data_IF_551071878264
#
_entry.id   IF_551071878264
#
_cell.length_a   1.000
_cell.length_b   1.000
_cell.length_c   1.000
_cell.angle_alpha   90.00
_cell.angle_beta   90.00
_cell.angle_gamma   90.00
#
_symmetry.space_group_name_H-M   'P 1'
#
loop_
_entity.id
_entity.type
_entity.pdbx_description
1 polymer ?
#
# COMPACT_ATOMS: atom_id res chain seq x y z
N UNK A 1 -18.36 -20.28 10.10
CA UNK A 1 -18.06 -18.90 10.07
C UNK A 1 -17.21 -18.39 9.27
N UNK A 2 -16.69 -19.30 8.20
CA UNK A 2 -16.44 -18.61 6.86
C UNK A 2 -17.31 -18.06 6.02
N UNK A 3 -18.25 -18.92 5.90
CA UNK A 3 -19.27 -18.87 4.71
C UNK A 3 -20.13 -17.73 5.75
N UNK A 4 -20.13 -17.48 6.60
CA UNK A 4 -20.71 -16.26 6.91
C UNK A 4 -20.28 -14.94 6.76
N UNK A 5 -18.69 -14.93 6.77
CA UNK A 5 -18.04 -14.05 6.78
C UNK A 5 -18.21 -13.53 5.09
N UNK A 6 -18.30 -14.50 4.16
CA UNK A 6 -18.03 -14.55 2.27
C UNK A 6 -19.29 -13.88 2.44
N UNK A 7 -20.29 -13.81 2.69
CA UNK A 7 -21.53 -13.07 2.57
C UNK A 7 -21.82 -12.00 2.64
N UNK A 8 -21.06 -11.22 3.81
CA UNK A 8 -21.24 -10.27 4.87
C UNK A 8 -21.22 -8.90 3.33
N UNK A 9 -21.82 -7.98 3.31
CA UNK A 9 -21.64 -6.81 2.85
C UNK A 9 -20.60 -6.57 2.35
N UNK A 10 -19.98 -5.74 1.36
CA UNK A 10 -18.70 -5.40 1.13
C UNK A 10 -18.58 -4.17 2.21
N UNK A 11 -16.99 -4.08 2.42
CA UNK A 11 -16.75 -2.48 3.33
C UNK A 11 -17.44 -2.81 5.12
N UNK A 12 -18.26 -3.73 5.21
CA UNK A 12 -18.61 -3.86 6.88
C UNK A 12 -17.58 -4.12 7.58
N UNK A 13 -17.23 -5.60 7.36
CA UNK A 13 -16.19 -5.89 8.23
C UNK A 13 -14.69 -5.54 7.60
N UNK A 14 -13.62 -4.95 9.34
CA UNK A 14 -12.53 -4.80 9.36
C UNK A 14 -12.01 -6.08 10.22
N UNK A 15 -10.64 -6.88 9.92
CA UNK A 15 -9.95 -7.26 10.87
C UNK A 15 -8.90 -7.19 11.20
N UNK A 16 -8.75 -6.61 12.36
CA UNK A 16 -7.01 -6.28 13.19
C UNK A 16 -6.54 -7.77 13.64
N UNK A 17 -5.40 -8.19 12.86
CA UNK A 17 -5.01 -9.59 12.91
C UNK A 17 -3.26 -9.07 13.63
N UNK A 18 -3.16 -9.39 14.55
CA UNK A 18 -2.15 -8.33 15.07
C UNK A 18 -1.12 -9.95 15.06
N UNK A 19 -0.19 -10.25 14.29
CA UNK A 19 0.71 -11.47 13.76
C UNK A 19 1.84 -11.00 14.87
N UNK A 20 1.94 -10.14 15.24
CA UNK A 20 3.51 -9.09 16.44
C UNK A 20 4.62 -9.65 15.67
N UNK A 21 5.26 -10.92 15.05
CA UNK A 21 6.53 -11.32 14.57
C UNK A 21 6.01 -12.65 13.54
N UNK A 22 6.86 -12.74 13.25
CA UNK A 22 7.05 -14.22 12.39
C UNK A 22 7.90 -15.65 13.37
N UNK A 23 9.10 -14.78 13.70
CA UNK A 23 10.31 -15.32 14.21
C UNK A 23 9.59 -15.93 15.65
N UNK A 24 9.96 -17.25 15.51
CA UNK A 24 9.45 -17.91 16.65
C UNK A 24 10.16 -18.17 18.35
N UNK A 25 11.34 -17.74 18.20
CA UNK A 25 12.30 -17.50 19.56
C UNK A 25 11.11 -16.30 19.96
N UNK A 26 10.57 -15.33 19.49
CA UNK A 26 10.11 -13.78 20.07
C UNK A 26 8.83 -14.18 20.07
N UNK A 27 7.65 -14.94 19.40
CA UNK A 27 6.62 -15.37 19.88
C UNK A 27 6.44 -16.23 20.71
N UNK A 28 7.87 -17.23 21.25
CA UNK A 28 7.73 -17.84 22.61
C UNK A 28 7.96 -17.11 23.80
N UNK A 29 8.55 -15.97 23.06
CA UNK A 29 9.28 -14.80 24.70
C UNK A 29 8.03 -14.22 24.70
N UNK A 30 7.07 -13.55 23.73
CA UNK A 30 5.70 -12.66 24.72
C UNK A 30 4.77 -13.58 24.76
N UNK A 31 5.17 -15.24 24.99
CA UNK A 31 4.09 -15.80 25.36
C UNK A 31 3.07 -15.99 24.23
N UNK A 32 3.23 -15.73 22.75
CA UNK A 32 2.55 -15.88 22.26
C UNK A 32 2.63 -17.63 21.13
N UNK A 33 1.60 -18.79 22.17
CA UNK A 33 1.46 -19.93 21.06
C UNK A 33 0.45 -20.17 19.81
N UNK A 34 1.04 -19.65 18.47
CA UNK A 34 0.50 -19.54 18.08
C UNK A 34 0.80 -20.28 16.69
N UNK A 35 -0.09 -20.87 15.63
CA UNK A 35 0.44 -21.68 14.58
C UNK A 35 0.30 -20.40 13.08
N UNK A 36 1.35 -20.18 12.98
CA UNK A 36 1.70 -18.88 12.28
C UNK A 36 0.78 -19.03 10.83
N UNK A 37 1.33 -20.22 10.63
CA UNK A 37 1.21 -21.00 8.94
C UNK A 37 -0.70 -20.99 8.84
N UNK A 38 -1.05 -21.58 9.87
CA UNK A 38 -2.54 -21.41 9.85
C UNK A 38 -3.00 -20.10 9.97
N UNK A 39 -2.58 -19.18 10.44
CA UNK A 39 -2.94 -17.84 10.48
C UNK A 39 -2.77 -17.22 9.31
N UNK A 40 -1.83 -17.34 8.19
CA UNK A 40 -1.44 -17.29 7.42
C UNK A 40 -2.51 -17.53 5.94
N UNK A 41 -2.70 -19.21 6.24
CA UNK A 41 -3.70 -19.90 5.30
C UNK A 41 -4.94 -19.04 5.51
N UNK A 42 -5.44 -18.73 6.95
CA UNK A 42 -6.82 -17.83 7.25
C UNK A 42 -6.98 -16.72 6.49
N UNK A 43 -5.71 -15.98 6.66
CA UNK A 43 -5.42 -14.67 5.84
C UNK A 43 -6.08 -14.48 4.49
N UNK A 44 -5.34 -15.44 3.89
CA UNK A 44 -5.60 -15.94 2.18
C UNK A 44 -6.48 -15.82 2.20
N UNK A 45 -7.02 -16.73 3.07
CA UNK A 45 -8.89 -17.60 2.70
C UNK A 45 -9.82 -16.13 2.72
N UNK A 46 -9.62 -15.05 3.94
CA UNK A 46 -10.26 -14.36 3.69
C UNK A 46 -10.08 -13.03 3.20
N UNK A 47 -8.80 -12.66 2.77
CA UNK A 47 -8.76 -12.37 1.13
C UNK A 47 -9.20 -12.52 -0.02
N UNK A 48 -9.36 -13.51 -0.20
CA UNK A 48 -9.96 -13.95 -1.57
C UNK A 48 -11.58 -14.21 -1.52
N UNK A 49 -11.92 -13.57 -0.23
CA UNK A 49 -13.63 -12.56 -0.90
C UNK A 49 -13.66 -11.98 -0.89
N UNK A 50 -12.76 -10.75 -0.98
CA UNK A 50 -12.92 -9.48 -1.66
C UNK A 50 -13.72 -8.47 -0.96
N UNK A 51 -14.56 -9.05 0.16
CA UNK A 51 -15.53 -7.90 0.53
C UNK A 51 -15.18 -7.53 2.64
N UNK A 52 -13.89 -8.25 2.86
CA UNK A 52 -13.69 -7.90 4.28
C UNK A 52 -12.10 -6.76 4.51
N UNK A 53 -12.03 -6.31 4.87
CA UNK A 53 -10.94 -5.16 5.23
C UNK A 53 -10.23 -6.10 6.35
N UNK A 54 -8.75 -5.80 5.82
CA UNK A 54 -7.56 -6.25 6.95
C UNK A 54 -6.41 -6.25 7.03
N UNK A 55 -6.62 -5.83 8.67
CA UNK A 55 -4.68 -5.35 8.96
C UNK A 55 -4.31 -6.36 9.59
N UNK A 56 -2.99 -6.33 8.92
CA UNK A 56 -1.86 -7.25 9.88
C UNK A 56 -1.26 -6.32 10.67
N UNK A 57 -0.75 -6.59 12.08
CA UNK A 57 -0.26 -6.29 12.93
C UNK A 57 1.44 -6.39 12.93
N UNK A 58 2.14 -5.99 12.98
CA UNK A 58 3.96 -6.20 13.92
C UNK A 58 4.13 -5.31 14.29
N UNK A 59 5.36 -6.17 15.37
CA UNK A 59 5.40 -5.27 16.47
C UNK A 59 7.32 -5.54 16.28
N UNK A 60 7.98 -3.97 16.26
CA UNK A 60 9.22 -3.79 16.29
C UNK A 60 9.79 -4.05 17.80
N UNK A 61 10.88 -4.28 18.53
CA UNK A 61 11.35 -4.12 19.74
C UNK A 61 11.19 -5.36 20.66
N UNK A 62 10.67 -6.50 19.95
CA UNK A 62 10.07 -7.71 21.06
C UNK A 62 11.73 -8.14 21.05
N UNK A 63 11.65 -9.34 22.44
CA UNK A 63 12.84 -10.34 22.53
C UNK A 63 13.32 -10.87 21.50
N UNK A 64 14.45 -11.21 20.84
CA UNK A 64 14.78 -11.78 20.06
C UNK A 64 14.85 -11.62 18.58
N UNK A 65 14.48 -10.76 18.51
CA UNK A 65 13.79 -9.58 17.06
C UNK A 65 15.01 -9.07 16.88
N UNK A 66 16.20 -8.85 15.88
CA UNK A 66 16.82 -8.02 15.50
C UNK A 66 16.63 -7.34 14.12
N UNK A 67 17.05 -6.11 13.99
CA UNK A 67 16.58 -5.78 12.83
C UNK A 67 16.51 -6.42 11.16
N UNK A 68 17.30 -7.39 10.93
CA UNK A 68 17.35 -8.40 10.17
C UNK A 68 15.65 -9.65 9.79
N UNK A 69 15.36 -10.33 11.48
CA UNK A 69 14.58 -10.61 11.60
C UNK A 69 13.35 -10.42 11.64
N UNK A 70 13.45 -8.76 11.69
CA UNK A 70 12.05 -7.91 11.73
C UNK A 70 11.62 -7.74 10.34
N UNK A 71 12.64 -7.35 9.45
CA UNK A 71 12.06 -7.12 8.02
C UNK A 71 12.32 -8.61 7.01
N UNK A 72 12.24 -9.56 8.05
CA UNK A 72 11.71 -10.71 7.47
C UNK A 72 9.97 -11.20 7.86
N UNK A 73 9.74 -10.85 8.74
CA UNK A 73 8.81 -10.74 9.35
C UNK A 73 7.80 -9.69 8.27
N UNK A 74 8.61 -8.67 8.04
CA UNK A 74 8.22 -7.58 7.51
C UNK A 74 7.58 -8.09 5.70
N UNK A 75 8.53 -8.52 5.56
CA UNK A 75 8.30 -9.46 3.72
C UNK A 75 7.07 -10.86 3.88
N UNK A 76 7.20 -11.66 4.94
CA UNK A 76 6.47 -12.28 4.93
C UNK A 76 4.85 -11.78 5.28
N UNK A 77 4.85 -10.94 6.05
CA UNK A 77 3.18 -9.71 6.42
C UNK A 77 2.90 -9.25 4.93
N UNK A 78 3.59 -8.50 4.24
CA UNK A 78 3.83 -8.23 2.71
C UNK A 78 3.01 -8.68 1.76
N UNK A 79 3.55 -9.95 1.89
CA UNK A 79 3.41 -11.07 0.66
C UNK A 79 1.65 -11.67 1.07
N UNK A 80 1.09 -11.20 2.37
CA UNK A 80 -0.39 -11.60 2.35
C UNK A 80 -1.16 -10.64 1.47
N UNK A 81 -0.34 -9.09 1.41
CA UNK A 81 -1.14 -8.20 0.85
C UNK A 81 -2.31 -7.80 1.23
N UNK A 82 -2.21 -7.38 2.63
CA UNK A 82 -3.05 -6.92 3.50
C UNK A 82 -3.69 -5.42 2.96
N UNK A 83 -4.90 -4.61 3.38
CA UNK A 83 -5.14 -3.99 3.22
C UNK A 83 -4.46 -3.11 3.87
N UNK A 84 -3.97 -3.26 5.20
CA UNK A 84 -3.17 -2.02 5.66
C UNK A 84 -1.84 -3.49 6.65
N UNK A 85 -0.86 -2.94 6.37
CA UNK A 85 0.19 -3.70 7.02
C UNK A 85 0.75 -2.43 8.36
N UNK A 86 0.27 -2.27 9.52
CA UNK A 86 1.16 -1.47 10.25
C UNK A 86 2.19 -2.31 11.05
N UNK A 87 3.33 -1.24 11.42
CA UNK A 87 4.20 -1.53 12.04
C UNK A 87 4.19 -0.82 13.14
N UNK A 88 4.09 -1.14 14.54
CA UNK A 88 4.00 -0.85 15.58
C UNK A 88 5.35 -0.89 16.33
N UNK A 89 6.05 -0.29 17.47
CA UNK A 89 7.31 -0.16 17.90
C UNK A 89 6.75 -0.43 19.49
N UNK A 90 7.16 -1.34 20.01
CA UNK A 90 7.03 -2.12 21.67
C UNK A 90 7.14 -0.79 22.40
N UNK A 91 5.58 -0.91 23.55
CA UNK A 91 5.93 0.12 24.65
C UNK A 91 5.58 -0.26 25.49
N UNK A 92 6.60 -0.59 27.01
CA UNK A 92 6.91 -0.77 27.86
C UNK A 92 5.52 -0.67 29.32
N UNK A 93 4.34 -0.95 28.86
CA UNK A 93 3.46 -0.42 29.60
C UNK A 93 3.49 -0.93 31.02
N UNK A 94 2.96 -0.29 32.17
CA UNK A 94 3.04 -0.75 32.87
C UNK A 94 2.08 -1.66 33.88
N UNK A 95 2.47 -2.98 34.60
CA UNK A 95 2.17 -4.35 34.83
C UNK A 95 2.34 -5.22 33.78
N UNK A 96 3.14 -5.18 32.78
CA UNK A 96 2.88 -6.15 31.74
C UNK A 96 3.94 -6.86 31.69
N UNK A 97 4.45 -8.16 31.29
CA UNK A 97 5.42 -9.05 31.94
C UNK A 97 6.13 -9.02 31.30
N UNK A 98 6.56 -7.96 29.94
CA UNK A 98 7.70 -7.67 29.37
C UNK A 98 8.52 -6.24 30.09
N UNK A 99 7.88 -6.01 30.61
CA UNK A 99 7.84 -4.49 31.36
C UNK A 99 9.00 -4.62 32.54
N UNK A 100 8.44 -6.25 33.19
CA UNK A 100 9.41 -6.96 34.58
C UNK A 100 10.17 -7.39 34.12
N UNK A 101 10.42 -7.53 32.94
CA UNK A 101 11.97 -8.24 32.26
C UNK A 101 12.88 -7.24 31.54
N UNK A 102 12.50 -5.84 31.75
CA UNK A 102 13.30 -4.86 31.44
C UNK A 102 14.82 -5.14 31.09
N UNK A 103 15.34 -5.33 32.68
CA UNK A 103 16.86 -5.28 32.64
C UNK A 103 17.27 -6.38 31.80
N UNK A 104 16.47 -7.70 31.88
CA UNK A 104 17.01 -8.91 31.12
C UNK A 104 17.36 -8.70 29.30
N UNK A 105 16.47 -7.71 28.82
CA UNK A 105 16.73 -7.38 27.38
C UNK A 105 17.43 -6.12 27.29
N UNK A 106 17.86 -5.67 28.07
CA UNK A 106 18.37 -4.21 28.39
C UNK A 106 17.48 -3.33 27.58
N UNK A 107 16.26 -3.37 27.81
CA UNK A 107 15.66 -2.16 27.14
C UNK A 107 15.26 -0.75 27.58
N UNK A 108 15.95 0.24 26.99
CA UNK A 108 16.14 1.50 27.12
C UNK A 108 14.65 1.97 26.51
N UNK A 109 13.72 2.84 27.18
CA UNK A 109 12.40 3.55 26.80
C UNK A 109 11.81 4.77 27.59
N UNK A 110 11.11 5.42 26.89
CA UNK A 110 10.49 6.68 27.29
C UNK A 110 10.04 6.42 28.71
N UNK A 111 10.05 7.57 29.60
CA UNK A 111 9.45 7.44 31.15
C UNK A 111 8.14 7.85 30.76
N UNK A 112 8.08 8.06 30.09
CA UNK A 112 6.61 8.90 30.24
C UNK A 112 5.82 8.27 29.01
N UNK A 113 4.13 8.98 29.07
CA UNK A 113 3.36 8.24 28.03
C UNK A 113 4.14 8.58 26.19
N UNK A 114 3.92 7.67 24.96
CA UNK A 114 3.36 6.46 25.02
C UNK A 114 4.43 5.17 25.71
N UNK A 115 5.60 5.54 26.38
CA UNK A 115 6.38 4.12 26.83
C UNK A 115 6.86 3.42 26.09
N UNK A 116 7.16 3.83 24.78
CA UNK A 116 7.89 3.48 23.53
C UNK A 116 9.65 3.28 23.82
N UNK A 117 9.71 1.60 23.57
CA UNK A 117 11.02 1.73 23.34
C UNK A 117 12.55 2.55 22.38
N UNK A 118 13.41 2.80 22.93
CA UNK A 118 14.58 3.63 22.45
C UNK A 118 15.54 2.53 21.39
N UNK A 119 15.61 1.38 22.02
CA UNK A 119 16.59 0.62 22.12
C UNK A 119 16.18 -1.13 22.78
N UNK A 120 16.76 -1.96 22.85
CA UNK A 120 17.08 -2.80 23.60
C UNK A 120 18.03 -3.90 23.20
N UNK A 121 18.53 -5.44 23.93
CA UNK A 121 19.80 -5.93 23.50
C UNK A 121 19.82 -6.63 22.33
N UNK A 122 18.76 -6.59 21.47
CA UNK A 122 18.71 -6.57 19.57
C UNK A 122 18.82 -5.74 18.72
N UNK A 123 17.81 -4.42 19.10
CA UNK A 123 17.83 -3.40 18.09
C UNK A 123 18.38 -2.09 18.96
N UNK A 124 19.69 -1.36 17.94
CA UNK A 124 20.11 -0.47 18.21
C UNK A 124 18.72 0.64 18.47
N UNK A 125 19.64 1.94 18.56
CA UNK A 125 18.33 2.90 18.57
C UNK A 125 18.42 3.62 17.23
N UNK A 126 19.72 3.39 16.29
CA UNK A 126 19.49 3.92 14.54
C UNK A 126 18.38 2.87 14.20
N UNK A 127 18.51 1.27 14.48
CA UNK A 127 17.72 0.87 13.70
C UNK A 127 16.38 1.15 14.18
N UNK A 128 16.04 1.40 15.55
CA UNK A 128 14.28 1.75 15.60
C UNK A 128 14.14 3.22 14.61
N UNK A 129 15.24 4.16 14.41
CA UNK A 129 15.22 5.36 13.72
C UNK A 129 15.01 4.50 12.29
N UNK A 130 15.42 3.78 11.54
CA UNK A 130 15.31 3.43 10.24
C UNK A 130 14.42 2.52 10.33
N UNK A 131 13.41 1.96 11.16
CA UNK A 131 12.68 1.20 11.17
C UNK A 131 11.61 1.97 11.14
N UNK A 132 11.25 3.24 11.85
CA UNK A 132 10.08 4.10 12.20
C UNK A 132 9.93 4.81 10.56
N UNK A 133 11.36 5.35 9.84
CA UNK A 133 11.69 5.66 8.55
C UNK A 133 10.75 4.79 7.46
N UNK A 134 10.63 3.57 7.21
CA UNK A 134 10.16 2.30 7.00
C UNK A 134 8.42 2.57 7.26
N UNK A 135 8.37 2.77 8.04
CA UNK A 135 6.80 2.95 8.98
C UNK A 135 6.44 4.03 8.36
N UNK A 136 7.12 5.23 8.07
CA UNK A 136 6.62 5.92 7.48
C UNK A 136 6.19 6.46 6.50
N UNK A 137 6.91 5.32 4.79
CA UNK A 137 6.78 5.61 3.95
C UNK A 137 5.65 4.61 3.62
N UNK A 138 5.66 3.37 4.79
CA UNK A 138 4.36 2.03 4.29
C UNK A 138 3.16 3.02 4.94
N UNK A 139 3.17 3.94 5.48
CA UNK A 139 1.99 4.49 5.95
C UNK A 139 1.67 5.49 4.73
N UNK A 140 2.20 6.66 4.10
CA UNK A 140 2.12 6.88 3.07
C UNK A 140 1.87 6.61 1.58
N UNK A 141 2.43 5.40 1.13
CA UNK A 141 2.31 4.80 0.00
C UNK A 141 1.47 3.48 -0.34
N UNK A 142 1.90 2.65 0.62
CA UNK A 142 1.05 1.11 1.23
C UNK A 142 -0.29 1.26 1.70
N UNK A 143 -0.67 1.60 2.74
CA UNK A 143 -1.44 2.15 3.74
C UNK A 143 -2.26 3.22 3.20
N UNK A 144 -2.26 4.34 2.43
CA UNK A 144 -2.85 5.24 1.96
C UNK A 144 -3.79 4.41 0.80
N UNK A 145 -3.39 3.25 0.25
CA UNK A 145 -4.01 2.57 -0.86
C UNK A 145 -4.21 3.63 -2.51
N UNK A 146 -3.21 4.19 -2.40
CA UNK A 146 -3.13 5.41 -3.28
C UNK A 146 -2.35 4.94 -4.45
N UNK A 147 -1.67 3.86 -4.22
CA UNK A 147 -0.10 3.80 -4.76
C UNK A 147 0.05 2.16 -5.75
N UNK A 148 -1.16 1.48 -5.03
CA UNK A 148 -1.83 0.06 -4.97
C UNK A 148 -0.88 -0.71 -6.58
N UNK A 149 -1.24 -0.10 -7.72
CA UNK A 149 -0.60 -0.84 -8.90
C UNK A 149 0.92 -0.35 -9.31
N UNK A 150 0.99 0.73 -8.90
CA UNK A 150 2.64 0.92 -9.09
C UNK A 150 3.88 0.41 -7.95
N UNK A 151 3.41 0.47 -6.99
CA UNK A 151 3.97 -0.27 -6.05
C UNK A 151 4.21 -1.79 -5.98
N UNK A 152 2.92 -2.29 -6.66
CA UNK A 152 3.29 -3.81 -7.03
C UNK A 152 4.16 -3.86 -8.29
N UNK A 153 4.29 -2.71 -9.22
CA UNK A 153 4.77 -3.07 -10.19
C UNK A 153 6.21 -2.97 -9.77
N UNK A 154 6.84 -2.00 -8.93
CA UNK A 154 7.89 -1.73 -8.35
C UNK A 154 8.91 -2.77 -7.71
N UNK A 155 8.09 -2.92 -6.51
CA UNK A 155 8.42 -4.10 -5.31
C UNK A 155 8.69 -5.41 -6.09
N UNK A 156 7.72 -6.02 -7.30
CA UNK A 156 8.00 -7.32 -7.69
C UNK A 156 8.88 -7.32 -8.58
N UNK A 157 8.55 -6.05 -9.82
CA UNK A 157 9.59 -6.60 -11.16
C UNK A 157 10.88 -6.26 -10.88
N UNK A 158 11.42 -5.02 -9.87
CA UNK A 158 12.35 -4.88 -9.94
C UNK A 158 13.09 -4.94 -7.74
N UNK A 159 12.54 -5.54 -7.11
CA UNK A 159 13.21 -5.83 -5.91
C UNK A 159 12.96 -7.59 -5.24
N UNK A 160 14.08 -7.52 -4.74
CA UNK A 160 14.33 -8.97 -4.66
C UNK A 160 13.10 -9.62 -3.34
N UNK A 161 12.73 -8.23 -2.68
CA UNK A 161 12.07 -8.28 -1.29
C UNK A 161 11.36 -7.50 -1.25
N UNK A 162 10.03 -7.29 -0.45
CA UNK A 162 9.49 -5.61 -0.01
C UNK A 162 10.43 -4.75 0.67
N UNK A 163 11.47 -5.39 1.92
CA UNK A 163 11.57 -4.83 2.43
C UNK A 163 13.04 -4.21 1.98
N UNK A 164 13.64 -4.76 0.86
CA UNK A 164 15.02 -3.74 -0.10
C UNK A 164 14.10 -2.72 -0.64
N UNK A 165 13.23 -2.76 -1.19
CA UNK A 165 12.20 -1.41 -2.01
C UNK A 165 12.37 -0.24 -0.35
N UNK A 166 11.71 -0.86 0.09
CA UNK A 166 11.38 0.08 1.48
C UNK A 166 12.53 1.24 1.82
N UNK A 167 13.61 0.42 2.05
CA UNK A 167 15.04 0.71 2.70
C UNK A 167 15.60 1.22 1.79
N UNK A 168 15.94 0.95 0.23
CA UNK A 168 16.03 1.75 -0.83
C UNK A 168 15.58 3.18 -0.80
N UNK A 169 14.01 3.34 -0.88
CA UNK A 169 13.26 4.27 -0.55
C UNK A 169 13.33 4.96 0.19
N UNK A 170 13.72 5.00 1.32
CA UNK A 170 14.12 5.33 2.51
C UNK A 170 15.27 6.30 2.54
N UNK A 171 16.49 5.21 1.96
CA UNK A 171 17.36 6.23 2.10
C UNK A 171 17.57 7.18 0.78
N UNK A 172 16.67 7.42 -0.32
CA UNK A 172 16.41 8.07 -1.41
C UNK A 172 15.72 9.57 -0.71
N UNK A 173 14.69 8.86 0.29
CA UNK A 173 13.52 9.77 0.97
C UNK A 173 14.48 10.63 1.99
N UNK A 174 15.71 10.08 2.64
CA UNK A 174 16.72 10.98 3.05
C UNK A 174 18.11 11.77 2.63
N UNK A 175 18.14 11.37 1.72
CA UNK A 175 19.23 11.70 0.69
C UNK A 175 18.50 13.23 0.51
N UNK A 176 17.62 13.33 0.02
CA UNK A 176 16.48 14.56 -0.58
C UNK A 176 15.87 15.37 0.56
N UNK A 177 15.95 15.00 1.57
CA UNK A 177 15.58 15.74 2.82
C UNK A 177 14.11 15.83 3.26
N UNK A 178 12.91 14.51 2.52
CA UNK A 178 11.44 14.46 2.54
C UNK A 178 11.31 14.22 4.10
N UNK A 179 11.93 13.52 4.55
CA UNK A 179 11.55 13.68 6.48
C UNK A 179 11.47 14.77 7.41
N UNK A 180 12.51 15.67 6.70
CA UNK A 180 12.76 17.22 7.52
C UNK A 180 11.03 18.19 7.03
N UNK A 181 10.05 17.74 6.40
CA UNK A 181 9.36 18.79 5.93
C UNK A 181 8.12 17.97 5.46
N UNK A 182 7.11 18.56 5.40
CA UNK A 182 5.43 18.37 5.45
C UNK A 182 5.47 18.65 3.60
N UNK A 183 5.19 17.11 2.87
CA UNK A 183 4.65 16.44 1.73
C UNK A 183 3.29 16.31 1.59
N UNK A 184 2.94 16.93 0.13
CA UNK A 184 1.70 17.18 0.15
C UNK A 184 0.97 15.33 -0.59
N UNK A 185 -0.38 15.22 -0.59
CA UNK A 185 -0.41 13.68 -1.29
C UNK A 185 -0.21 13.98 -2.75
N UNK A 186 0.09 15.13 -3.66
CA UNK A 186 0.41 14.86 -5.24
C UNK A 186 1.22 14.98 -5.15
N UNK A 187 2.54 15.36 -3.98
CA UNK A 187 3.91 15.58 -3.96
C UNK A 187 4.35 14.41 -4.27
N UNK A 188 3.75 13.12 -3.27
CA UNK A 188 4.07 11.94 -3.00
C UNK A 188 4.05 11.15 -4.61
N UNK A 189 3.30 11.57 -5.75
CA UNK A 189 3.60 10.76 -6.74
C UNK A 189 4.76 11.17 -7.83
N UNK A 190 5.35 12.85 -7.73
CA UNK A 190 6.26 13.45 -8.25
C UNK A 190 7.42 12.75 -7.17
N UNK A 191 7.42 12.13 -5.82
CA UNK A 191 8.76 12.05 -5.86
C UNK A 191 8.91 10.33 -5.59
N UNK A 192 7.84 9.79 -6.43
CA UNK A 192 7.64 7.94 -6.84
C UNK A 192 7.96 8.04 -8.07
N UNK A 193 7.96 8.86 -8.81
CA UNK A 193 8.02 9.02 -10.19
C UNK A 193 9.86 9.19 -10.05
N UNK A 194 10.20 10.07 -9.41
CA UNK A 194 12.06 10.53 -8.95
C UNK A 194 12.70 9.78 -8.95
N UNK A 195 12.16 9.04 -7.98
CA UNK A 195 12.69 7.80 -7.23
C UNK A 195 12.85 6.73 -8.10
N UNK A 196 12.04 6.41 -8.86
CA UNK A 196 12.08 4.95 -9.92
C UNK A 196 13.05 5.86 -11.00
N UNK A 197 12.87 6.92 -11.59
CA UNK A 197 14.09 7.56 -12.70
C UNK A 197 15.65 7.40 -11.85
N UNK A 198 15.86 7.27 -10.53
CA UNK A 198 17.32 7.69 -10.39
C UNK A 198 17.82 6.32 -10.17
N UNK A 199 16.66 5.48 -9.60
CA UNK A 199 17.42 4.21 -8.87
C UNK A 199 17.24 3.21 -10.98
N UNK A 200 18.26 2.87 -10.86
CA UNK A 200 18.79 2.67 -12.44
C UNK A 200 18.34 1.09 -12.52
N UNK A 201 16.97 0.61 -12.66
CA UNK A 201 16.08 -0.47 -12.67
C UNK A 201 15.93 -0.40 -13.88
N UNK A 202 15.84 -1.55 -14.90
CA UNK A 202 15.77 -1.65 -15.88
C UNK A 202 14.42 -1.85 -16.26
N UNK A 203 13.68 -0.62 -15.74
CA UNK A 203 12.21 -0.39 -15.08
C UNK A 203 11.47 0.56 -16.46
N UNK A 204 10.44 -0.22 -17.66
CA UNK A 204 10.19 1.25 -18.49
C UNK A 204 9.37 2.08 -17.69
N UNK A 205 10.17 3.23 -17.56
CA UNK A 205 9.47 4.46 -17.32
C UNK A 205 8.16 4.99 -17.62
N UNK A 206 8.07 5.16 -19.16
CA UNK A 206 6.36 4.96 -19.91
C UNK A 206 5.53 4.22 -19.00
N UNK A 207 6.01 2.81 -18.39
CA UNK A 207 4.64 2.24 -18.06
C UNK A 207 4.62 2.89 -16.42
N UNK A 208 5.60 2.95 -15.77
CA UNK A 208 5.43 3.78 -14.69
C UNK A 208 4.70 4.99 -14.41
N UNK A 209 4.67 5.82 -15.33
CA UNK A 209 4.06 7.27 -15.78
C UNK A 209 2.85 6.89 -15.69
N UNK A 210 2.65 5.45 -16.56
CA UNK A 210 0.90 5.11 -16.70
C UNK A 210 0.31 4.34 -15.55
N UNK A 211 1.22 4.02 -14.77
CA UNK A 211 0.84 3.43 -13.65
C UNK A 211 0.23 4.35 -12.64
N UNK A 212 1.21 5.60 -11.86
CA UNK A 212 1.15 6.37 -11.30
C UNK A 212 0.09 7.63 -11.30
N UNK A 213 -0.48 7.70 -13.21
CA UNK A 213 -1.10 8.55 -13.44
C UNK A 213 -2.59 7.66 -13.32
N UNK A 214 -2.77 6.30 -13.71
CA UNK A 214 -3.78 5.72 -12.80
C UNK A 214 -4.39 5.79 -11.78
N UNK A 215 -3.10 5.20 -10.64
CA UNK A 215 -3.49 5.63 -9.58
C UNK A 215 -3.61 6.88 -8.71
N UNK A 216 -3.09 7.88 -9.27
CA UNK A 216 -3.32 9.40 -9.15
C UNK A 216 -4.91 9.30 -9.63
N UNK A 217 -5.57 9.38 -10.70
CA UNK A 217 -7.09 9.45 -10.96
C UNK A 217 -7.93 8.68 -10.48
N UNK A 218 -7.33 7.94 -9.78
CA UNK A 218 -8.59 6.58 -8.70
C UNK A 218 -8.49 6.92 -7.81
N UNK A 219 -7.76 8.26 -7.47
CA UNK A 219 -7.36 8.55 -6.03
C UNK A 219 -7.87 9.95 -5.20
N UNK A 220 -8.04 11.04 -6.76
CA UNK A 220 -7.79 12.31 -6.72
C UNK A 220 -8.72 12.60 -7.83
N UNK A 221 -10.01 13.58 -7.86
CA UNK A 221 -10.93 13.72 -8.51
C UNK A 221 -10.71 15.26 -9.29
N UNK A 222 -10.02 16.28 -9.37
CA UNK A 222 -9.10 17.31 -9.93
C UNK A 222 -8.54 17.39 -11.11
N UNK A 223 -8.86 16.15 -11.37
CA UNK A 223 -7.99 16.20 -12.95
C UNK A 223 -6.59 17.01 -13.54
N UNK A 224 -5.93 17.60 -12.22
CA UNK A 224 -4.82 18.12 -12.54
C UNK A 224 -3.82 17.39 -12.23
N UNK A 225 -2.77 16.76 -13.04
CA UNK A 225 -2.05 15.64 -12.67
C UNK A 225 -0.94 16.24 -11.58
N UNK A 226 0.08 15.18 -11.03
CA UNK A 226 1.36 15.94 -10.14
C UNK A 226 2.36 16.26 -11.19
N UNK A 227 3.37 17.14 -10.63
CA UNK A 227 4.50 17.74 -11.60
C UNK A 227 5.42 16.20 -11.70
N UNK A 228 5.56 16.04 -12.69
CA UNK A 228 6.44 15.07 -13.84
C UNK A 228 5.66 13.78 -14.57
N UNK A 229 4.09 13.97 -14.00
CA UNK A 229 3.57 13.10 -14.90
C UNK A 229 2.86 13.50 -15.97
N UNK A 230 3.21 12.77 -17.13
CA UNK A 230 2.69 12.88 -18.80
C UNK A 230 1.30 12.45 -18.95
N UNK A 231 0.80 13.09 -19.79
CA UNK A 231 -0.73 12.30 -20.70
C UNK A 231 -0.36 12.37 -21.79
N UNK A 232 -1.10 11.26 -22.01
CA UNK A 232 -1.24 10.56 -23.71
C UNK A 232 -1.76 11.28 -24.54
N UNK A 233 -2.00 12.26 -25.66
CA UNK A 233 -2.65 13.57 -26.66
C UNK A 233 -2.76 12.34 -27.66
N UNK A 234 -4.49 11.84 -27.76
CA UNK A 234 -4.56 11.30 -29.13
C UNK A 234 -5.44 11.93 -29.93
N UNK A 235 -5.60 11.81 -31.11
CA UNK A 235 -6.50 13.05 -31.90
C UNK A 235 -8.15 12.07 -32.04
N UNK A 236 -9.07 13.05 -31.84
CA UNK A 236 -10.17 12.75 -31.74
C UNK A 236 -10.79 12.28 -30.78
N UNK A 237 -10.03 12.19 -29.72
CA UNK A 237 -10.21 11.36 -28.05
C UNK A 237 -11.41 11.72 -28.13
N UNK A 238 -12.03 13.31 -27.68
CA UNK A 238 -13.18 13.38 -27.86
C UNK A 238 -14.56 12.95 -28.23
N UNK A 239 -14.26 12.56 -29.78
CA UNK A 239 -15.55 12.41 -30.41
C UNK A 239 -15.16 10.41 -30.38
N UNK A 240 -14.39 9.77 -29.79
CA UNK A 240 -14.00 8.46 -29.21
C UNK A 240 -15.11 8.68 -28.21
N UNK A 241 -14.60 9.38 -27.28
CA UNK A 241 -15.33 9.21 -25.69
C UNK A 241 -16.81 9.08 -26.17
N UNK A 242 -17.38 10.17 -26.90
CA UNK A 242 -18.76 10.24 -27.39
C UNK A 242 -19.59 8.96 -28.74
N UNK A 243 -18.60 8.40 -29.14
CA UNK A 243 -19.03 7.22 -29.69
C UNK A 243 -19.09 6.09 -28.74
N UNK A 244 -18.36 5.86 -27.24
CA UNK A 244 -18.51 4.89 -26.71
C UNK A 244 -19.58 5.04 -25.54
N UNK A 245 -20.04 6.54 -25.72
CA UNK A 245 -21.25 6.66 -25.26
C UNK A 245 -22.07 6.41 -25.54
N UNK A 246 -22.46 6.36 -26.98
CA UNK A 246 -23.81 5.95 -27.98
C UNK A 246 -23.63 4.46 -27.38
N UNK A 247 -22.87 3.83 -27.65
CA UNK A 247 -23.20 2.37 -27.29
C UNK A 247 -24.01 1.77 -25.83
N UNK A 248 -25.19 1.26 -26.37
CA UNK A 248 -26.03 1.17 -25.11
C UNK A 248 -25.54 -0.75 -24.30
N UNK A 249 -24.84 -1.14 -24.94
CA UNK A 249 -24.12 -2.24 -24.33
C UNK A 249 -22.85 -1.67 -23.52
N UNK A 250 -21.64 -0.32 -24.22
CA UNK A 250 -20.97 0.44 -23.47
C UNK A 250 -21.53 0.12 -22.25
N UNK A 251 -22.50 1.20 -22.20
CA UNK A 251 -23.60 2.11 -20.63
C UNK A 251 -23.79 1.07 -19.86
N UNK A 252 -24.63 -0.07 -20.49
CA UNK A 252 -24.50 -1.06 -19.47
C UNK A 252 -23.33 -2.22 -18.70
N UNK A 253 -22.41 -2.19 -19.40
CA UNK A 253 -21.20 -2.93 -18.77
C UNK A 253 -20.45 -1.80 -18.05
N UNK A 254 -20.00 -0.79 -18.09
CA UNK A 254 -18.89 -0.16 -17.44
C UNK A 254 -19.10 1.65 -16.79
N UNK A 255 -20.85 1.28 -16.58
CA UNK A 255 -21.80 2.49 -16.71
C UNK A 255 -23.02 2.74 -16.34
N UNK A 256 -23.52 1.18 -15.69
CA UNK A 256 -25.18 1.22 -15.42
C UNK A 256 -25.62 2.12 -14.91
N UNK A 257 -25.10 2.85 -14.01
CA UNK A 257 -25.67 4.25 -13.13
C UNK A 257 -26.39 5.07 -14.08
N UNK A 258 -25.52 5.24 -14.97
CA UNK A 258 -25.91 6.28 -16.37
C UNK A 258 -27.19 5.84 -17.30
N UNK A 259 -27.38 4.32 -17.32
CA UNK A 259 -28.18 3.89 -18.38
C UNK A 259 -29.23 4.82 -18.79
N UNK A 260 -29.50 5.41 -20.03
CA UNK A 260 -30.56 6.13 -20.86
C UNK A 260 -30.56 7.38 -20.40
N UNK A 261 -29.43 7.51 -20.19
CA UNK A 261 -28.92 9.03 -19.94
C UNK A 261 -28.69 9.92 -21.45
N UNK A 262 -28.62 10.76 -21.31
CA UNK A 262 -27.76 11.58 -22.43
C UNK A 262 -26.92 11.46 -22.43
N UNK A 263 -25.59 11.25 -23.85
CA UNK A 263 -24.04 10.88 -23.63
C UNK A 263 -23.42 12.34 -23.20
N UNK A 264 -24.28 13.59 -23.47
CA UNK A 264 -23.46 14.94 -22.90
C UNK A 264 -23.49 14.59 -21.60
N UNK A 265 -24.28 14.34 -20.57
CA UNK A 265 -25.09 14.32 -19.23
C UNK A 265 -23.78 13.42 -19.21
N UNK A 266 -23.27 12.14 -19.55
CA UNK A 266 -22.68 11.06 -18.80
C UNK A 266 -21.35 11.80 -19.02
N UNK A 267 -20.77 12.02 -20.62
CA UNK A 267 -19.22 13.05 -20.42
C UNK A 267 -19.14 14.37 -19.58
N UNK A 268 -19.91 14.88 -18.47
CA UNK A 268 -20.10 15.41 -17.89
C UNK A 268 -19.41 14.81 -16.23
N UNK A 269 -19.71 13.76 -15.91
CA UNK A 269 -19.90 13.24 -14.72
C UNK A 269 -19.29 12.10 -14.64
N UNK A 270 -18.11 11.76 -15.93
CA UNK A 270 -17.39 10.98 -15.66
C UNK A 270 -15.75 11.25 -16.50
N UNK A 271 -15.25 10.81 -15.78
CA UNK A 271 -13.76 10.77 -16.01
C UNK A 271 -12.77 10.36 -17.32
N UNK A 272 -12.54 10.51 -18.62
CA UNK A 272 -12.01 9.67 -19.70
C UNK A 272 -10.89 10.16 -19.50
N UNK A 273 -9.89 9.05 -19.54
CA UNK A 273 -8.52 9.12 -19.96
C UNK A 273 -7.69 8.03 -20.70
N UNK A 274 -6.71 8.66 -21.66
CA UNK A 274 -6.19 7.49 -22.33
C UNK A 274 -4.79 7.05 -22.13
N UNK A 275 -4.54 5.69 -21.90
CA UNK A 275 -3.69 4.97 -21.47
C UNK A 275 -2.65 4.23 -22.56
N UNK A 276 -1.23 4.40 -22.24
CA UNK A 276 -0.26 3.57 -23.51
C UNK A 276 -1.05 2.24 -23.14
N UNK A 277 -1.15 1.45 -21.55
CA UNK A 277 -1.42 0.31 -21.34
C UNK A 277 -2.23 -0.33 -20.88
N UNK A 278 -3.03 -1.48 -20.73
CA UNK A 278 -4.60 -1.90 -19.84
C UNK A 278 -3.61 -2.05 -18.13
N UNK A 279 -3.89 -0.52 -17.71
CA UNK A 279 -3.14 -0.18 -16.39
C UNK A 279 -5.02 -0.80 -15.43
N UNK A 280 -5.75 -0.78 -16.24
CA UNK A 280 -7.49 -1.48 -15.36
C UNK A 280 -7.16 -2.72 -14.74
N UNK A 281 -6.68 -3.71 -15.95
CA UNK A 281 -6.34 -5.14 -15.50
C UNK A 281 -5.80 -5.36 -14.11
N UNK A 282 -6.27 -5.73 -13.14
CA UNK A 282 -5.80 -6.10 -11.63
C UNK A 282 -5.00 -7.41 -11.83
N UNK A 283 -5.19 -8.21 -13.25
CA UNK A 283 -4.40 -10.01 -13.20
C UNK A 283 -2.69 -9.70 -13.18
N UNK A 284 -2.00 -9.00 -13.70
CA UNK A 284 -0.62 -8.90 -14.12
C UNK A 284 0.21 -7.45 -14.25
N UNK A 285 1.47 -7.56 -14.90
CA UNK A 285 1.93 -6.79 -15.17
C UNK A 285 1.17 -5.89 -16.45
N UNK A 286 0.63 -4.50 -17.00
CA UNK A 286 -0.19 -4.41 -18.16
C UNK A 286 0.70 -4.71 -19.49
N UNK A 287 -0.52 -5.52 -19.87
CA UNK A 287 0.40 -5.89 -21.61
C UNK A 287 -0.08 -4.95 -22.41
N UNK A 288 0.64 -4.40 -23.44
CA UNK A 288 1.14 -3.80 -23.90
C UNK A 288 -0.42 -3.82 -25.31
N UNK A 289 -1.68 -3.33 -25.04
CA UNK A 289 -2.36 -2.82 -25.57
C UNK A 289 -3.27 -1.66 -25.25
N UNK A 290 -2.97 -0.25 -26.81
CA UNK A 290 -2.86 0.62 -27.03
C UNK A 290 -4.23 1.61 -26.73
N UNK A 291 -5.03 1.34 -26.20
CA UNK A 291 -6.06 2.25 -25.22
C UNK A 291 -6.95 1.39 -24.85
N UNK A 292 -6.80 1.78 -23.42
CA UNK A 292 -7.57 1.35 -21.86
C UNK A 292 -8.41 2.56 -21.78
N UNK A 293 -9.57 2.90 -21.76
CA UNK A 293 -10.01 4.12 -20.74
C UNK A 293 -10.39 4.02 -19.62
N UNK A 294 -9.81 4.65 -18.52
CA UNK A 294 -10.10 4.68 -16.89
C UNK A 294 -11.43 5.18 -17.43
N UNK A 295 -12.65 4.69 -16.53
CA UNK A 295 -13.90 5.32 -15.84
C UNK A 295 -13.50 5.41 -14.99
N UNK A 296 -13.92 7.01 -14.21
CA UNK A 296 -13.99 7.37 -12.70
C UNK A 296 -15.22 8.25 -12.66
N UNK A 297 -15.86 7.80 -11.71
CA UNK A 297 -17.21 8.91 -11.51
C UNK A 297 -16.53 10.26 -11.00
N UNK A 298 -16.82 11.46 -11.43
CA UNK A 298 -16.13 12.35 -10.90
C UNK A 298 -16.73 12.66 -9.22
N UNK A 299 -17.99 12.47 -8.87
CA UNK A 299 -18.38 12.57 -7.28
C UNK A 299 -18.34 11.17 -7.26
N UNK A 300 -17.16 10.72 -6.40
CA UNK A 300 -17.05 9.22 -5.45
C UNK A 300 -18.10 9.76 -4.41
N UNK A 301 -19.18 9.40 -4.22
CA UNK A 301 -20.04 8.82 -3.25
C UNK A 301 -18.90 8.39 -2.18
N UNK A 302 -19.26 8.87 -0.60
CA UNK A 302 -18.33 8.47 0.56
C UNK A 302 -18.50 7.32 0.66
#
# INVERSE_FOLDING_TARGET
MFDILSRAPKGLIQFEIGIQSTNEATLEAVNRKTDIKKVFDNIKKLKEFGNIHIHVDLIAGLPFEDYNSFMNSFNEAYELYPHQLQLGFLKLLKGSAIRQECKKHSYKFRQYPPYEILSNAYLSFDDIIRLKKIEELLERYYNSARFQRTLKYLVEGFFPLPAAFFEEFSRYYEKAGYYERSISARELYTILLDFASTIKLKADMVLINELLKFDFLVSDNTNNLPKGLERLYIDDFRARCFEFLKSKENIEKFLPEFLDMPAKKIYNEVHFEAFRFNVADDNGIPEKRILSFCLTTVKRTA
#
